data_IF_980647095676
#
_entry.id   IF_980647095676
#
_cell.length_a   1.000
_cell.length_b   1.000
_cell.length_c   1.000
_cell.angle_alpha   90.00
_cell.angle_beta   90.00
_cell.angle_gamma   90.00
#
_symmetry.space_group_name_H-M   'P 1'
#
loop_
_entity.id
_entity.type
_entity.pdbx_description
1 polymer ?
#
# COMPACT_ATOMS: atom_id res chain seq x y z
N UNK A 1 -2.89 -23.91 4.60
CA UNK A 1 -1.98 -23.55 5.62
C UNK A 1 -2.74 -22.01 6.46
N UNK A 2 -3.19 -22.33 7.14
CA UNK A 2 -4.14 -22.01 7.78
C UNK A 2 -3.68 -20.85 8.16
N UNK A 3 -2.31 -20.48 8.90
CA UNK A 3 -1.94 -19.21 9.12
C UNK A 3 -1.44 -18.29 8.39
N UNK A 4 -2.02 -16.51 9.10
CA UNK A 4 -2.12 -15.49 8.03
C UNK A 4 -0.71 -15.03 8.42
N UNK A 5 0.07 -15.15 7.94
CA UNK A 5 1.19 -14.32 8.04
C UNK A 5 1.35 -13.18 8.54
N UNK A 6 0.90 -11.95 8.19
CA UNK A 6 0.67 -10.73 8.15
C UNK A 6 -0.47 -10.27 9.01
N UNK A 7 -1.65 -11.42 9.76
CA UNK A 7 -2.48 -10.96 10.12
C UNK A 7 -2.10 -10.18 11.41
N UNK A 8 -2.75 -9.26 11.47
CA UNK A 8 -2.48 -7.81 12.18
C UNK A 8 -2.00 -6.76 11.83
N UNK A 9 -0.87 -7.51 10.53
CA UNK A 9 0.12 -5.81 10.29
C UNK A 9 -0.82 -4.71 9.86
N UNK A 10 -0.13 -3.66 9.36
CA UNK A 10 -0.86 -2.64 8.61
C UNK A 10 0.36 -2.77 7.55
N UNK A 11 0.52 -2.65 6.09
CA UNK A 11 1.35 -2.43 5.04
C UNK A 11 0.65 -0.84 4.10
N UNK A 12 1.87 0.07 4.11
CA UNK A 12 1.61 0.72 2.96
C UNK A 12 2.06 0.30 1.26
N UNK A 13 1.31 0.38 0.58
CA UNK A 13 2.18 0.33 -0.56
C UNK A 13 1.80 0.99 -1.47
N UNK A 14 3.42 1.81 -2.24
CA UNK A 14 3.08 2.68 -2.96
C UNK A 14 3.08 1.86 -4.45
N UNK A 15 2.44 2.60 -5.49
CA UNK A 15 2.53 2.44 -7.09
C UNK A 15 1.62 0.71 -6.85
N UNK A 16 0.35 0.68 -6.33
CA UNK A 16 -0.01 -0.45 -6.42
C UNK A 16 -1.42 -0.40 -7.07
N UNK A 17 -1.55 0.43 -8.12
CA UNK A 17 -2.61 0.34 -8.92
C UNK A 17 -2.36 -1.06 -10.26
N UNK A 18 -1.51 -1.24 -10.26
CA UNK A 18 -0.78 -2.28 -11.77
C UNK A 18 0.49 -3.10 -10.87
N UNK A 19 1.04 -4.02 -11.68
CA UNK A 19 2.29 -4.92 -11.84
C UNK A 19 2.58 -5.44 -10.38
N UNK A 20 3.83 -4.91 -10.18
CA UNK A 20 4.19 -5.11 -9.30
C UNK A 20 3.70 -5.05 -7.85
N UNK A 21 3.53 -3.33 -7.38
CA UNK A 21 2.64 -3.06 -6.58
C UNK A 21 1.53 -3.80 -5.81
N UNK A 22 0.36 -4.31 -7.20
CA UNK A 22 -0.87 -5.03 -7.21
C UNK A 22 -0.66 -5.98 -7.16
N UNK A 23 0.54 -7.09 -7.32
CA UNK A 23 0.79 -7.97 -6.76
C UNK A 23 0.79 -8.27 -5.38
N UNK A 24 1.77 -7.54 -5.21
CA UNK A 24 2.26 -7.37 -3.44
C UNK A 24 0.75 -6.99 -2.70
N UNK A 25 0.60 -6.34 -3.03
CA UNK A 25 -0.92 -6.04 -1.88
C UNK A 25 -1.93 -6.69 -2.06
N UNK A 26 -2.06 -7.62 -3.33
CA UNK A 26 -2.61 -8.50 -2.71
C UNK A 26 -2.51 -9.75 -2.22
N UNK A 27 -0.96 -10.25 -2.41
CA UNK A 27 -0.68 -11.21 -1.62
C UNK A 27 -0.27 -11.00 0.02
N UNK A 28 -0.12 -9.44 0.52
CA UNK A 28 -0.14 -8.91 1.51
C UNK A 28 -1.61 -9.17 2.11
N UNK A 29 -2.40 -9.27 1.57
CA UNK A 29 -4.16 -8.91 2.17
C UNK A 29 -4.26 -10.34 2.19
N UNK A 30 -3.97 -11.39 1.32
CA UNK A 30 -4.16 -12.20 1.38
C UNK A 30 -3.50 -13.25 2.83
N UNK A 31 -2.47 -12.84 3.38
CA UNK A 31 -1.78 -13.25 4.47
C UNK A 31 -2.43 -12.23 5.16
N UNK A 32 -3.11 -11.94 5.54
CA UNK A 32 -3.96 -11.16 6.57
C UNK A 32 -3.92 -9.56 6.72
N UNK A 33 -3.00 -9.20 6.49
CA UNK A 33 -2.28 -7.46 6.24
C UNK A 33 -3.75 -6.90 6.08
N UNK A 34 -3.93 -5.71 6.76
CA UNK A 34 -4.61 -4.64 6.33
C UNK A 34 -3.48 -3.53 5.47
N UNK A 35 -4.12 -3.30 4.45
CA UNK A 35 -3.34 -3.15 3.47
C UNK A 35 -3.50 -1.29 2.66
N UNK A 36 -2.88 -0.60 3.19
CA UNK A 36 -3.24 0.74 2.22
C UNK A 36 -2.47 1.37 1.40
N UNK A 37 -3.13 1.21 0.40
CA UNK A 37 -2.93 1.30 -1.13
C UNK A 37 -2.63 2.70 -1.85
N UNK A 38 -1.70 2.94 -2.91
CA UNK A 38 -1.80 4.50 -3.29
C UNK A 38 -1.14 4.20 -4.01
N UNK A 39 -1.61 5.35 -5.14
CA UNK A 39 -1.57 5.09 -6.85
C UNK A 39 -2.09 6.55 -7.06
N UNK A 40 -1.73 6.99 -8.46
CA UNK A 40 -2.03 8.23 -8.86
C UNK A 40 -3.00 7.85 -9.86
N UNK A 41 -3.54 6.71 -10.23
CA UNK A 41 -4.79 6.68 -10.91
C UNK A 41 -6.07 5.87 -10.52
N UNK A 42 -6.90 6.94 -9.97
CA UNK A 42 -8.33 6.17 -9.38
C UNK A 42 -8.75 5.23 -9.37
N UNK A 43 -8.80 5.10 -11.05
CA UNK A 43 -10.20 4.11 -11.46
C UNK A 43 -9.19 2.56 -10.83
N UNK A 44 -7.85 2.97 -11.29
CA UNK A 44 -7.10 1.38 -11.57
C UNK A 44 -7.09 1.49 -9.69
N UNK A 45 -6.70 1.96 -9.04
CA UNK A 45 -6.97 1.71 -7.70
C UNK A 45 -7.98 1.48 -6.96
N UNK A 46 -8.87 1.86 -7.98
CA UNK A 46 -10.36 1.45 -7.02
C UNK A 46 -10.15 0.25 -7.27
N UNK A 47 -9.74 -0.37 -8.74
CA UNK A 47 -10.46 -1.54 -8.81
C UNK A 47 -9.33 -2.82 -8.29
N UNK A 48 -8.17 -2.50 -7.69
CA UNK A 48 -7.26 -3.25 -6.64
C UNK A 48 -8.04 -3.16 -5.61
N UNK A 49 -8.57 -2.21 -4.53
CA UNK A 49 -9.01 -2.34 -3.33
C UNK A 49 -10.00 -2.48 -3.52
N UNK A 50 -10.54 -2.78 -4.32
CA UNK A 50 -12.33 -3.46 -4.17
C UNK A 50 -12.17 -5.24 -4.47
N UNK A 51 -11.15 -5.47 -5.83
CA UNK A 51 -10.67 -6.74 -5.62
C UNK A 51 -10.31 -7.53 -3.96
N UNK A 52 -9.59 -6.72 -3.73
CA UNK A 52 -9.21 -7.14 -2.28
C UNK A 52 -10.29 -7.75 -1.38
N UNK A 53 -11.28 -6.57 -1.65
CA UNK A 53 -12.40 -6.71 0.03
C UNK A 53 -13.43 -7.53 -0.62
N UNK A 54 -13.37 -7.86 -2.14
CA UNK A 54 -14.04 -8.94 -2.33
C UNK A 54 -13.77 -10.59 -1.75
N UNK A 55 -12.46 -10.16 -1.95
CA UNK A 55 -11.72 -11.74 -1.09
C UNK A 55 -11.97 -11.83 0.16
N UNK A 56 -12.46 -10.94 0.85
CA UNK A 56 -12.85 -10.82 1.99
C UNK A 56 -11.43 -9.95 2.99
N UNK A 57 -10.56 -9.48 2.25
CA UNK A 57 -9.07 -8.74 2.74
C UNK A 57 -9.93 -7.38 2.92
N UNK A 58 -8.71 -6.44 3.81
CA UNK A 58 -8.69 -5.12 4.33
C UNK A 58 -7.82 -4.29 3.51
N UNK A 59 -8.51 -3.39 2.86
CA UNK A 59 -7.67 -2.37 1.93
C UNK A 59 -8.59 -1.37 1.81
N UNK A 60 -7.66 -0.32 2.02
CA UNK A 60 -8.50 1.36 1.76
C UNK A 60 -7.30 1.79 0.69
N UNK A 61 -7.66 2.88 -0.04
CA UNK A 61 -7.00 3.47 -1.03
C UNK A 61 -6.75 5.04 -0.76
N UNK A 62 -5.86 5.30 -1.42
CA UNK A 62 -5.15 7.03 -1.80
C UNK A 62 -5.06 7.76 -2.74
N UNK A 63 -5.78 7.99 -3.65
CA UNK A 63 -4.93 8.68 -4.46
C UNK A 63 -4.21 9.48 -4.25
N UNK A 64 -2.97 9.78 -4.16
CA UNK A 64 -1.65 10.22 -4.02
C UNK A 64 -0.43 10.42 -5.02
N UNK A 65 0.13 11.62 -5.29
CA UNK A 65 1.60 11.76 -5.20
C UNK A 65 2.20 11.43 -4.39
N UNK A 66 3.63 10.52 -4.44
CA UNK A 66 4.24 10.27 -3.92
C UNK A 66 5.33 11.05 -3.47
N UNK A 67 5.38 11.92 -4.81
CA UNK A 67 6.57 12.65 -4.65
C UNK A 67 6.15 13.80 -4.08
N UNK A 68 4.84 14.06 -3.80
CA UNK A 68 4.42 15.36 -2.83
C UNK A 68 4.26 15.06 -1.43
N UNK A 69 5.09 16.10 -0.65
CA UNK A 69 4.92 15.61 0.50
C UNK A 69 4.10 16.00 1.29
N UNK A 70 2.94 16.69 0.68
CA UNK A 70 1.85 16.76 1.46
C UNK A 70 0.70 15.70 1.53
N UNK A 71 0.98 15.05 0.22
CA UNK A 71 0.19 13.98 -0.25
C UNK A 71 0.85 12.45 0.55
N UNK A 72 1.78 12.56 0.71
CA UNK A 72 2.92 11.11 1.31
C UNK A 72 2.21 11.22 3.02
N UNK A 73 2.27 13.04 3.87
CA UNK A 73 1.55 12.87 5.12
C UNK A 73 -0.05 12.16 4.86
N UNK A 74 -0.83 13.29 3.82
CA UNK A 74 -2.04 12.29 4.15
C UNK A 74 -2.39 11.12 4.02
N UNK A 75 -1.47 10.70 3.00
CA UNK A 75 -1.10 8.86 3.29
C UNK A 75 -1.10 8.23 4.48
N UNK A 76 0.50 8.91 4.76
CA UNK A 76 0.37 7.89 6.39
C UNK A 76 -0.76 8.53 7.57
N UNK A 77 -1.21 9.69 7.57
CA UNK A 77 -2.48 10.00 8.47
C UNK A 77 -4.00 9.19 7.95
N UNK A 78 -3.99 8.85 7.11
CA UNK A 78 -4.98 7.87 6.45
C UNK A 78 -4.86 6.40 7.00
N UNK A 79 -3.49 5.91 7.00
CA UNK A 79 -3.16 4.23 7.49
C UNK A 79 -3.45 4.23 8.84
N UNK A 80 -2.51 5.57 9.78
CA UNK A 80 -3.07 5.63 11.21
C UNK A 80 -4.52 5.32 11.83
N UNK A 81 -5.28 6.56 10.66
CA UNK A 81 -6.60 7.02 11.21
C UNK A 81 -7.62 5.43 11.15
N UNK A 82 -7.21 4.99 9.55
CA UNK A 82 -8.10 3.79 9.60
C UNK A 82 -7.23 2.51 10.50
N UNK A 83 -6.68 2.18 10.07
CA UNK A 83 -5.97 1.21 11.01
C UNK A 83 -5.32 0.86 12.15
N UNK A 84 -4.92 2.38 12.69
CA UNK A 84 -4.00 2.13 13.86
C UNK A 84 -2.56 2.37 13.89
N UNK A 85 -1.97 1.87 13.27
CA UNK A 85 -0.93 1.39 12.76
C UNK A 85 -0.23 1.63 11.56
N UNK A 86 0.99 1.45 11.17
CA UNK A 86 1.66 0.86 10.04
C UNK A 86 2.95 0.84 10.52
N UNK A 87 3.22 -0.79 9.81
CA UNK A 87 4.02 -1.75 10.66
C UNK A 87 4.98 -2.24 8.76
N UNK A 88 4.46 -1.90 8.01
CA UNK A 88 5.45 -2.28 6.74
C UNK A 88 5.40 -1.14 5.57
N UNK A 89 6.43 -0.92 5.04
CA UNK A 89 6.49 -0.48 4.25
C UNK A 89 6.94 -0.58 2.70
N UNK A 90 6.10 -0.76 1.97
CA UNK A 90 6.79 -0.91 0.41
C UNK A 90 6.79 -0.05 -0.23
N UNK A 91 7.80 0.44 -1.06
CA UNK A 91 7.85 1.57 -1.51
C UNK A 91 8.24 1.37 -3.43
N UNK A 92 7.32 1.37 -3.50
CA UNK A 92 7.38 0.19 -5.12
C UNK A 92 7.30 1.26 -6.52
N UNK A 93 6.42 2.70 -6.03
CA UNK A 93 6.74 3.75 -6.67
C UNK A 93 7.37 4.33 -7.46
N UNK A 94 8.71 4.06 -7.26
CA UNK A 94 10.11 4.42 -7.74
C UNK A 94 11.02 3.28 -8.42
N UNK A 95 10.03 2.20 -8.73
CA UNK A 95 11.51 1.05 -8.93
C UNK A 95 11.54 1.60 -10.26
N UNK A 96 11.07 1.86 -10.78
CA UNK A 96 11.28 1.84 -12.76
C UNK A 96 12.34 3.01 -12.76
N UNK A 97 12.49 3.74 -11.89
CA UNK A 97 13.67 5.03 -12.04
C UNK A 97 14.59 4.48 -11.36
N UNK A 98 14.44 3.22 -11.06
CA UNK A 98 15.85 2.92 -10.21
C UNK A 98 16.29 3.80 -8.76
N UNK A 99 15.24 3.86 -8.27
CA UNK A 99 15.57 4.59 -7.09
C UNK A 99 15.94 3.59 -5.74
N UNK A 100 16.58 4.11 -5.31
CA UNK A 100 16.88 3.07 -3.89
C UNK A 100 16.17 4.14 -2.78
N UNK A 101 15.26 3.50 -2.28
CA UNK A 101 14.73 3.44 -1.30
C UNK A 101 14.91 4.17 0.22
N UNK A 102 15.68 3.30 0.11
CA UNK A 102 16.23 3.80 1.86
C UNK A 102 17.17 4.85 1.65
N UNK A 103 17.07 4.87 1.35
CA UNK A 103 17.80 6.30 0.77
C UNK A 103 17.54 7.21 1.45
N UNK A 104 17.59 6.30 2.04
CA UNK A 104 16.96 7.09 2.20
C UNK A 104 16.89 7.88 3.05
N UNK A 105 17.28 7.78 3.56
CA UNK A 105 18.19 8.45 3.64
C UNK A 105 17.84 9.25 3.64
N UNK A 106 17.75 9.28 3.65
CA UNK A 106 17.92 10.22 3.96
C UNK A 106 18.01 11.41 3.75
N UNK A 107 18.04 10.90 4.01
CA UNK A 107 18.64 11.14 4.21
C UNK A 107 18.47 12.32 4.13
#
# INVERSE_FOLDING_TARGET
>A
MDAQMLEGKVALITGASYGMGRTIAELFAEEGACVVLTARHVEQLNEVVEGIRAKGGKAVGVVADVCSTEDTKRVFKTAIETYGDLDILINNAGIGEQKIIDDTSDE
#
